data_IF_401381909381
#
_entry.id   IF_401381909381
#
_cell.length_a   1.000
_cell.length_b   1.000
_cell.length_c   1.000
_cell.angle_alpha   90.00
_cell.angle_beta   90.00
_cell.angle_gamma   90.00
#
_symmetry.space_group_name_H-M   'P 1'
#
loop_
_entity.id
_entity.type
_entity.pdbx_description
1 polymer ?
#
# COMPACT_ATOMS: atom_id res chain seq x y z
N UNK A 1 -39.35 81.55 -18.12
CA UNK A 1 -38.79 80.23 -18.51
C UNK A 1 -37.74 79.87 -18.88
N UNK A 2 -36.96 78.84 -18.18
CA UNK A 2 -35.76 78.39 -18.53
C UNK A 2 -36.13 77.00 -18.06
N UNK A 3 -35.50 76.36 -19.40
CA UNK A 3 -35.41 74.76 -19.17
C UNK A 3 -34.12 74.36 -18.89
N UNK A 4 -33.56 74.00 -18.14
CA UNK A 4 -32.12 73.03 -17.75
C UNK A 4 -32.24 71.89 -17.73
N UNK A 5 -30.96 71.42 -19.12
CA UNK A 5 -30.73 70.43 -19.36
C UNK A 5 -29.34 69.83 -18.16
N UNK A 6 -30.19 69.51 -17.89
CA UNK A 6 -28.99 68.18 -16.62
C UNK A 6 -28.62 66.97 -17.73
N UNK A 7 -27.34 66.79 -17.49
CA UNK A 7 -26.46 65.72 -18.31
C UNK A 7 -26.11 64.83 -17.35
N UNK A 8 -26.65 63.81 -18.06
CA UNK A 8 -26.19 62.07 -17.11
C UNK A 8 -24.77 62.35 -17.50
N UNK A 9 -24.07 61.68 -16.59
CA UNK A 9 -22.61 61.03 -16.67
C UNK A 9 -22.69 59.71 -16.69
N UNK A 10 -22.59 59.15 -17.59
CA UNK A 10 -22.66 57.44 -17.54
C UNK A 10 -21.04 57.18 -16.89
N UNK A 11 -21.29 56.77 -16.02
CA UNK A 11 -19.69 55.93 -15.19
C UNK A 11 -19.69 54.83 -15.47
N UNK A 12 -18.87 54.35 -16.82
CA UNK A 12 -18.26 52.89 -17.05
C UNK A 12 -17.29 52.46 -16.45
N UNK A 13 -18.12 51.44 -15.25
CA UNK A 13 -16.88 51.14 -14.09
C UNK A 13 -16.73 50.29 -15.10
N UNK A 14 -15.25 50.06 -16.08
CA UNK A 14 -14.50 49.07 -16.26
C UNK A 14 -13.73 47.61 -15.25
N UNK A 15 -14.92 46.43 -15.33
CA UNK A 15 -14.53 45.54 -14.75
C UNK A 15 -12.92 45.18 -14.95
N UNK A 16 -12.00 45.63 -14.28
CA UNK A 16 -10.51 44.49 -14.33
C UNK A 16 -10.81 43.39 -14.42
N UNK A 17 -10.64 41.99 -15.23
CA UNK A 17 -10.57 41.03 -15.03
C UNK A 17 -8.97 40.55 -14.22
N UNK A 18 -8.70 40.63 -13.17
CA UNK A 18 -7.70 40.11 -12.56
C UNK A 18 -7.60 38.53 -12.97
N UNK A 19 -6.43 38.33 -13.75
CA UNK A 19 -6.40 36.88 -13.86
C UNK A 19 -5.69 36.75 -12.78
N UNK A 20 -6.47 35.43 -12.29
CA UNK A 20 -5.45 34.51 -11.48
C UNK A 20 -3.70 34.44 -11.67
N UNK A 21 -3.26 34.51 -10.81
CA UNK A 21 -1.81 34.02 -11.19
C UNK A 21 -1.67 32.60 -11.27
N UNK A 22 -1.11 32.05 -12.72
CA UNK A 22 -0.80 31.03 -12.73
C UNK A 22 -0.10 29.99 -12.19
N UNK A 23 -0.79 28.72 -11.74
CA UNK A 23 -0.04 28.06 -10.52
C UNK A 23 1.38 28.31 -9.94
N UNK A 24 0.87 28.87 -8.35
CA UNK A 24 1.62 27.86 -7.62
C UNK A 24 2.70 26.74 -7.68
N UNK A 25 3.71 26.24 -7.81
CA UNK A 25 4.47 25.12 -7.70
C UNK A 25 3.83 24.52 -6.60
N UNK A 26 3.65 23.02 -6.37
CA UNK A 26 3.11 22.00 -6.21
C UNK A 26 3.70 22.17 -4.50
N UNK A 27 3.11 22.55 -3.27
CA UNK A 27 3.70 22.49 -2.15
C UNK A 27 4.29 21.34 -2.38
N UNK A 28 5.51 21.19 -1.22
CA UNK A 28 6.32 20.21 -1.16
C UNK A 28 6.35 19.83 0.49
N UNK A 29 5.68 18.94 1.20
CA UNK A 29 5.65 18.76 2.61
C UNK A 29 7.30 17.57 2.63
N UNK A 30 8.16 18.00 3.58
CA UNK A 30 8.96 17.17 4.20
C UNK A 30 9.14 16.73 5.21
N UNK A 31 8.98 15.35 5.48
CA UNK A 31 8.64 14.64 6.50
C UNK A 31 9.81 14.40 7.57
N UNK A 32 9.79 15.30 8.85
CA UNK A 32 10.64 15.33 9.93
C UNK A 32 10.45 14.02 10.74
N UNK A 33 11.01 12.69 10.56
CA UNK A 33 10.37 11.67 11.37
C UNK A 33 11.74 10.73 11.48
N UNK A 34 12.35 10.92 12.71
CA UNK A 34 13.72 9.88 12.65
C UNK A 34 13.10 8.54 12.95
N UNK A 35 14.28 7.68 11.97
CA UNK A 35 14.45 5.93 11.72
C UNK A 35 12.89 5.94 10.90
N UNK A 36 12.04 6.63 10.46
CA UNK A 36 11.34 6.33 9.52
C UNK A 36 11.78 5.93 7.30
N UNK A 37 11.65 4.66 7.69
CA UNK A 37 12.34 4.31 6.17
C UNK A 37 11.03 4.76 5.07
N UNK A 38 11.23 4.03 3.72
CA UNK A 38 10.36 4.85 2.70
C UNK A 38 8.90 4.45 2.97
N UNK A 39 8.15 5.41 3.14
CA UNK A 39 6.56 5.20 3.16
C UNK A 39 6.00 4.29 2.38
N UNK A 40 5.57 3.11 2.47
CA UNK A 40 4.82 2.33 1.90
C UNK A 40 3.04 2.51 2.00
N UNK A 41 2.24 3.36 3.04
CA UNK A 41 1.07 3.59 3.20
C UNK A 41 1.18 4.93 3.77
N UNK A 42 0.56 6.08 3.20
CA UNK A 42 -0.31 7.20 3.94
C UNK A 42 -1.80 7.26 3.79
N UNK A 43 -1.94 7.98 5.19
CA UNK A 43 -3.83 8.08 5.09
C UNK A 43 -3.96 9.59 5.81
N UNK A 44 -4.63 10.21 5.16
CA UNK A 44 -5.50 11.82 5.83
C UNK A 44 -6.33 11.46 6.61
N UNK A 45 -5.74 11.69 8.01
CA UNK A 45 -6.69 12.00 9.04
C UNK A 45 -7.75 13.29 9.39
N UNK A 46 -8.37 13.52 8.78
CA UNK A 46 -9.09 14.64 8.44
C UNK A 46 -10.05 15.56 9.74
N UNK A 47 -9.98 14.62 10.57
CA UNK A 47 -10.90 15.00 12.19
C UNK A 47 -9.91 16.11 12.72
N UNK A 48 -8.39 15.42 12.79
CA UNK A 48 -6.97 15.85 13.57
C UNK A 48 -6.31 16.87 12.64
N UNK A 49 -6.50 16.68 11.59
CA UNK A 49 -5.79 17.68 10.30
C UNK A 49 -4.30 17.23 10.02
N UNK A 50 -4.06 15.72 10.35
CA UNK A 50 -2.90 15.08 10.24
C UNK A 50 -2.92 14.10 9.35
N UNK A 51 -1.33 13.06 9.06
CA UNK A 51 -1.12 12.31 8.43
C UNK A 51 -1.03 11.27 9.09
N UNK A 52 -1.11 9.82 8.64
CA UNK A 52 -0.63 8.64 9.39
C UNK A 52 0.19 8.27 8.49
N UNK A 53 1.43 7.80 8.97
CA UNK A 53 2.76 7.40 7.94
C UNK A 53 3.00 5.90 8.21
N UNK A 54 3.52 5.00 7.24
CA UNK A 54 3.91 3.86 7.76
C UNK A 54 5.18 3.34 6.66
N UNK A 55 6.37 2.95 7.08
CA UNK A 55 7.47 2.16 6.55
C UNK A 55 6.66 0.88 5.96
N UNK A 56 6.00 0.37 6.33
CA UNK A 56 5.95 -1.30 6.42
C UNK A 56 6.23 -1.87 7.57
N UNK A 57 6.42 -3.54 7.28
CA UNK A 57 6.56 -4.18 8.34
C UNK A 57 8.80 -4.30 8.54
N UNK A 58 9.11 -4.44 9.91
CA UNK A 58 10.21 -4.45 10.08
C UNK A 58 10.35 -5.58 10.97
N UNK A 59 10.69 -6.91 10.65
CA UNK A 59 11.22 -7.88 11.66
C UNK A 59 9.24 -8.16 12.37
N UNK A 60 8.93 -8.49 11.66
CA UNK A 60 7.16 -8.64 11.90
C UNK A 60 6.15 -7.73 12.65
N UNK A 61 6.97 -6.56 12.59
CA UNK A 61 6.19 -5.09 13.64
C UNK A 61 5.79 -3.86 12.28
N UNK A 62 5.29 -3.21 12.92
CA UNK A 62 4.72 -2.56 11.60
C UNK A 62 5.11 -1.10 12.86
N UNK A 63 5.92 -0.03 12.05
CA UNK A 63 6.16 1.65 12.78
C UNK A 63 4.80 2.22 11.96
N UNK A 64 3.96 3.29 12.85
CA UNK A 64 3.02 3.60 12.44
C UNK A 64 2.98 5.53 13.20
N UNK A 65 3.46 5.94 12.63
CA UNK A 65 3.20 7.79 12.75
C UNK A 65 1.90 8.72 12.64
N UNK A 66 1.57 9.27 13.02
CA UNK A 66 1.45 10.61 12.44
C UNK A 66 2.04 11.96 12.48
N UNK A 67 1.66 12.85 11.21
CA UNK A 67 3.12 14.05 11.03
C UNK A 67 1.43 15.25 10.48
N UNK A 68 2.14 16.07 11.47
CA UNK A 68 1.29 17.40 11.26
C UNK A 68 1.40 17.50 9.45
N UNK A 69 0.31 18.52 9.46
CA UNK A 69 0.82 19.78 8.20
C UNK A 69 2.23 20.21 7.63
N UNK A 70 2.79 20.33 8.99
CA UNK A 70 3.97 20.87 8.96
C UNK A 70 5.16 20.07 8.56
N UNK A 71 4.23 18.38 8.57
CA UNK A 71 5.66 17.34 8.92
C UNK A 71 6.45 16.69 9.79
N UNK A 72 6.00 17.37 10.56
CA UNK A 72 6.82 17.18 12.06
C UNK A 72 5.75 15.91 12.58
N UNK A 73 6.53 14.89 13.19
CA UNK A 73 6.12 14.19 14.21
C UNK A 73 5.75 13.98 15.03
N UNK A 74 4.14 13.77 15.48
CA UNK A 74 3.22 14.01 16.19
C UNK A 74 3.06 12.50 17.20
N UNK A 75 2.22 12.01 16.80
CA UNK A 75 2.24 10.41 17.72
C UNK A 75 2.73 9.29 16.95
N UNK A 76 3.73 8.36 17.55
CA UNK A 76 4.13 7.11 17.16
C UNK A 76 3.11 6.20 18.08
N UNK A 77 2.66 5.28 17.17
CA UNK A 77 1.77 4.22 18.25
C UNK A 77 2.84 3.10 18.56
N UNK A 78 2.07 2.83 19.75
CA UNK A 78 3.13 1.57 20.34
C UNK A 78 1.66 0.33 20.61
N UNK A 79 1.76 0.30 19.36
CA UNK A 79 0.82 -1.55 19.44
C UNK A 79 1.77 -2.63 18.67
N UNK A 80 1.29 -3.35 19.44
CA UNK A 80 2.68 -4.96 19.10
C UNK A 80 1.72 -5.75 18.15
N UNK A 81 0.59 -5.40 17.59
CA UNK A 81 -0.07 -6.79 16.53
C UNK A 81 1.58 -7.26 15.41
N UNK A 82 1.11 -8.60 15.48
CA UNK A 82 1.88 -8.96 14.48
C UNK A 82 1.41 -8.65 13.32
N UNK A 83 2.77 -8.65 11.94
CA UNK A 83 2.33 -8.37 10.83
C UNK A 83 3.29 -8.84 10.00
N UNK A 84 3.09 -9.03 8.40
CA UNK A 84 3.95 -10.10 7.54
C UNK A 84 4.14 -9.26 6.89
N UNK A 85 3.63 -8.16 6.00
CA UNK A 85 3.85 -7.13 4.57
C UNK A 85 2.75 -6.09 5.08
N UNK A 86 2.53 -5.45 5.62
CA UNK A 86 1.88 -4.26 5.36
C UNK A 86 2.27 -3.21 4.56
N UNK A 87 1.54 -2.99 3.47
CA UNK A 87 1.14 -2.09 1.90
C UNK A 87 0.70 -0.77 2.01
N UNK A 88 -0.21 -0.58 2.93
CA UNK A 88 -1.18 0.60 2.71
C UNK A 88 -1.74 0.95 3.98
N UNK A 89 -2.13 1.81 4.33
CA UNK A 89 -3.07 2.57 5.60
C UNK A 89 -4.21 3.23 4.72
N UNK A 90 -5.38 3.49 5.26
CA UNK A 90 -6.31 3.88 4.98
C UNK A 90 -7.21 4.93 6.06
N UNK A 91 -7.87 5.88 6.18
CA UNK A 91 -8.17 6.86 7.06
C UNK A 91 -10.07 6.25 6.87
N UNK A 92 -10.88 5.95 7.58
CA UNK A 92 -12.52 5.74 7.29
C UNK A 92 -12.86 6.02 8.82
N UNK A 93 -14.08 6.79 8.95
CA UNK A 93 -14.91 6.44 10.21
C UNK A 93 -14.06 6.90 11.27
N UNK A 94 -12.43 7.66 11.38
CA UNK A 94 -12.52 8.35 12.87
C UNK A 94 -11.38 6.52 13.10
N UNK A 95 -11.01 5.83 12.32
CA UNK A 95 -10.62 4.69 12.59
C UNK A 95 -8.72 4.76 11.41
N UNK A 96 -7.92 4.36 11.99
CA UNK A 96 -7.34 3.90 11.15
C UNK A 96 -7.19 2.55 10.30
N UNK A 97 -7.13 2.30 9.53
CA UNK A 97 -6.67 0.81 8.65
C UNK A 97 -5.81 0.15 8.42
N UNK A 98 -4.64 -0.34 8.74
CA UNK A 98 -3.47 -0.83 8.55
C UNK A 98 -3.39 -2.23 7.66
N UNK A 99 -3.08 -1.83 6.27
CA UNK A 99 -3.47 -3.06 5.70
C UNK A 99 -1.74 -3.76 5.82
N UNK A 100 -2.07 -4.84 5.96
CA UNK A 100 -0.86 -6.38 6.13
C UNK A 100 -1.85 -7.44 5.18
N UNK A 101 -1.10 -7.16 3.99
CA UNK A 101 -2.01 -7.27 2.69
C UNK A 101 -1.10 -7.69 1.47
N UNK A 102 0.38 -7.50 1.83
CA UNK A 102 1.45 -8.07 0.66
C UNK A 102 1.81 -9.73 0.87
N UNK A 103 1.88 -9.92 -0.52
CA UNK A 103 2.31 -11.73 -0.31
C UNK A 103 3.15 -11.56 -1.55
N UNK A 104 3.86 -11.33 -1.87
CA UNK A 104 4.93 -11.23 -3.18
C UNK A 104 5.27 -12.94 -3.78
N UNK A 105 5.29 -13.81 -2.41
CA UNK A 105 5.64 -15.11 -2.89
C UNK A 105 4.17 -15.87 -3.16
N UNK A 106 3.06 -15.33 -2.95
CA UNK A 106 1.53 -15.52 -3.48
C UNK A 106 1.46 -17.03 -2.48
N UNK A 107 1.60 -16.73 -0.99
CA UNK A 107 1.39 -17.87 -0.27
C UNK A 107 0.77 -18.33 0.93
N UNK A 108 -0.10 -16.62 1.35
CA UNK A 108 -0.68 -16.11 2.53
C UNK A 108 -2.22 -17.05 2.01
N UNK A 109 -2.57 -17.84 2.70
CA UNK A 109 -3.89 -18.18 2.56
C UNK A 109 -5.13 -16.76 2.88
N UNK A 110 -4.58 -15.87 3.52
CA UNK A 110 -5.45 -15.58 4.03
C UNK A 110 -5.06 -13.84 4.33
N UNK A 111 -5.04 -12.65 4.09
CA UNK A 111 -4.43 -11.50 4.51
C UNK A 111 -5.12 -10.83 5.36
N UNK A 112 -4.77 -9.51 5.99
CA UNK A 112 -5.19 -9.07 6.97
C UNK A 112 -5.16 -7.39 7.47
N UNK A 113 -6.41 -7.21 7.87
CA UNK A 113 -6.37 -5.74 8.21
C UNK A 113 -6.64 -5.42 9.68
N UNK A 114 -5.78 -4.65 9.98
CA UNK A 114 -5.97 -4.10 11.67
C UNK A 114 -6.24 -2.93 11.59
N UNK A 115 -6.78 -2.51 12.78
CA UNK A 115 -7.37 -0.83 13.33
C UNK A 115 -6.87 -1.21 14.50
N UNK A 116 -6.00 0.20 15.08
CA UNK A 116 -5.61 0.45 16.32
C UNK A 116 -6.82 0.66 17.46
N UNK A 117 -6.94 0.44 18.36
CA UNK A 117 -8.25 0.94 19.59
C UNK A 117 -7.71 2.38 19.99
N UNK A 118 -6.29 2.94 19.35
CA UNK A 118 -6.62 3.89 20.45
C UNK A 118 -4.84 4.74 19.59
N UNK A 119 -5.16 5.72 18.98
CA UNK A 119 -4.52 7.07 18.03
C UNK A 119 -3.64 7.62 19.27
N UNK A 120 -3.93 7.35 20.20
CA UNK A 120 -2.73 8.11 21.25
C UNK A 120 -1.34 8.10 21.51
N UNK A 121 -0.91 7.14 20.99
CA UNK A 121 0.26 6.19 21.45
C UNK A 121 0.61 5.26 22.55
N UNK A 122 -0.58 5.21 23.31
CA UNK A 122 -1.13 4.41 24.42
C UNK A 122 -1.09 3.12 24.58
N UNK A 123 -1.94 2.53 23.44
CA UNK A 123 -2.34 1.56 23.46
C UNK A 123 -1.56 0.57 22.29
N UNK A 124 -1.96 -0.93 23.04
CA UNK A 124 -1.32 -2.27 22.60
C UNK A 124 -2.44 -2.85 21.84
N UNK A 125 -3.88 -2.55 22.26
CA UNK A 125 -5.19 -3.32 21.33
C UNK A 125 -5.57 -2.61 20.02
N UNK A 126 -5.91 -3.92 19.22
CA UNK A 126 -6.22 -3.73 18.08
C UNK A 126 -7.93 -4.41 17.25
N UNK A 127 -8.37 -4.07 16.68
CA UNK A 127 -9.28 -5.11 15.52
C UNK A 127 -8.34 -5.32 14.34
N UNK A 128 -9.18 -6.80 14.06
CA UNK A 128 -8.65 -7.54 12.97
C UNK A 128 -9.78 -8.21 12.36
N UNK A 129 -9.40 -8.00 10.66
CA UNK A 129 -10.22 -8.99 10.29
C UNK A 129 -9.35 -9.69 9.08
N UNK A 130 -9.60 -10.91 8.98
CA UNK A 130 -9.14 -12.00 7.88
C UNK A 130 -10.06 -12.49 6.24
N UNK A 131 -9.19 -11.64 5.45
CA UNK A 131 -9.80 -12.24 3.97
C UNK A 131 -8.96 -12.99 3.23
N UNK A 132 -9.95 -13.25 2.37
CA UNK A 132 -9.41 -14.65 1.30
C UNK A 132 -9.40 -14.32 -0.24
N UNK A 133 -8.72 -14.13 -1.18
CA UNK A 133 -8.71 -13.98 -2.95
C UNK A 133 -10.23 -15.13 -2.67
N UNK A 134 -10.93 -15.03 -3.66
CA UNK A 134 -11.73 -15.81 -4.31
C UNK A 134 -11.01 -17.16 -5.20
N UNK A 135 -9.79 -16.12 -5.99
CA UNK A 135 -9.40 -17.56 -7.03
C UNK A 135 -7.63 -17.68 -6.89
N UNK A 136 -7.41 -17.43 -5.60
CA UNK A 136 -6.05 -17.94 -4.89
C UNK A 136 -5.34 -16.39 -4.16
N UNK A 137 -4.25 -17.14 -3.76
CA UNK A 137 -3.44 -16.11 -2.66
C UNK A 137 -2.98 -14.79 -4.57
N UNK A 138 -2.99 -13.85 -3.96
CA UNK A 138 -2.22 -12.41 -4.71
C UNK A 138 -1.68 -11.65 -3.71
N UNK A 139 -0.56 -11.07 -4.14
CA UNK A 139 0.04 -9.64 -3.57
C UNK A 139 -0.85 -8.65 -3.71
N UNK A 140 -0.95 -7.79 -2.93
CA UNK A 140 -2.01 -6.33 -2.79
C UNK A 140 -1.19 -5.45 -2.18
N UNK A 141 -0.52 -4.12 -3.31
CA UNK A 141 -0.09 -3.38 -3.10
C UNK A 141 -0.53 -1.70 -2.14
N UNK A 142 -2.32 -2.06 -2.15
CA UNK A 142 -2.85 -1.16 -1.95
C UNK A 142 -4.35 -1.67 -1.72
N UNK A 143 -4.68 -0.27 -0.50
CA UNK A 143 -5.63 -1.10 0.11
C UNK A 143 -6.97 0.35 0.53
N UNK A 144 -8.06 0.81 -0.42
CA UNK A 144 -8.93 1.95 0.53
C UNK A 144 -10.31 1.66 0.56
N UNK A 145 -10.21 2.34 1.63
CA UNK A 145 -11.90 2.23 2.08
C UNK A 145 -12.75 3.07 1.92
N UNK A 146 -13.96 2.73 0.77
CA UNK A 146 -14.94 4.02 0.99
C UNK A 146 -15.58 4.68 1.89
N UNK A 147 -16.29 5.47 1.58
CA UNK A 147 -17.38 6.25 2.56
C UNK A 147 -18.59 5.27 2.79
N UNK A 148 -18.83 3.91 2.47
CA UNK A 148 -19.75 2.92 3.18
C UNK A 148 -18.73 1.56 3.35
N UNK A 149 -18.01 2.08 4.00
CA UNK A 149 -17.25 1.39 4.81
C UNK A 149 -16.56 -0.17 4.36
N UNK A 150 -17.09 -0.62 2.84
CA UNK A 150 -16.58 -1.21 2.10
C UNK A 150 -14.78 -0.84 1.71
N UNK A 151 -13.88 -2.10 1.91
CA UNK A 151 -12.33 -2.28 1.82
C UNK A 151 -12.37 -2.88 0.37
N UNK A 152 -11.48 -2.34 -0.33
CA UNK A 152 -10.83 -2.10 -1.91
C UNK A 152 -9.37 -3.12 -1.39
N UNK A 153 -9.26 -3.45 -1.95
CA UNK A 153 -7.41 -4.31 -2.01
C UNK A 153 -7.29 -3.98 -3.82
N UNK A 154 -6.25 -3.65 -3.83
CA UNK A 154 -5.51 -3.75 -5.18
C UNK A 154 -4.37 -4.69 -5.49
N UNK A 155 -4.60 -5.70 -6.28
CA UNK A 155 -3.27 -6.65 -6.37
C UNK A 155 -2.28 -6.16 -7.61
N UNK A 156 -1.33 -6.72 -7.94
CA UNK A 156 -0.08 -6.49 -8.37
C UNK A 156 0.18 -7.83 -9.06
N UNK A 157 1.11 -7.61 -10.41
CA UNK A 157 1.78 -8.84 -11.07
C UNK A 157 0.90 -8.74 -12.26
N UNK A 158 0.68 -9.97 -12.86
CA UNK A 158 0.72 -10.46 -14.44
C UNK A 158 -0.67 -9.83 -15.10
N UNK A 159 -1.48 -10.03 -13.64
CA UNK A 159 -3.17 -10.02 -13.71
C UNK A 159 -3.18 -8.93 -12.61
N UNK A 160 -3.07 -7.84 -12.61
CA UNK A 160 -3.44 -6.86 -11.59
C UNK A 160 -5.47 -6.59 -11.22
N UNK A 161 -5.96 -6.96 -10.43
CA UNK A 161 -7.44 -6.35 -10.19
C UNK A 161 -7.95 -6.01 -8.96
N UNK A 162 -9.02 -5.58 -8.72
CA UNK A 162 -9.85 -4.87 -7.58
C UNK A 162 -10.41 -6.04 -7.03
N UNK A 163 -10.52 -6.37 -5.41
CA UNK A 163 -11.30 -6.87 -4.66
C UNK A 163 -12.25 -5.58 -3.37
N UNK A 164 -13.24 -6.60 -3.13
CA UNK A 164 -13.44 -5.86 -2.81
C UNK A 164 -14.23 -6.87 -1.48
N UNK A 165 -14.72 -5.78 -0.27
CA UNK A 165 -15.55 -6.91 0.92
C UNK A 165 -17.11 -6.80 0.82
N UNK A 166 -17.04 -7.27 1.35
CA UNK A 166 -18.83 -7.89 1.53
C UNK A 166 -18.98 -6.80 2.20
N UNK A 167 -20.28 -6.71 2.78
CA UNK A 167 -20.67 -5.81 3.61
C UNK A 167 -20.63 -6.21 5.51
N UNK A 168 -19.90 -5.65 5.93
CA UNK A 168 -20.28 -6.35 7.10
C UNK A 168 -19.55 -7.37 7.51
N UNK A 169 -17.78 -7.18 7.24
CA UNK A 169 -16.84 -8.37 7.59
C UNK A 169 -16.82 -8.91 8.70
N UNK A 170 -17.38 -9.83 9.27
CA UNK A 170 -16.97 -10.70 10.43
C UNK A 170 -15.34 -10.54 10.87
N UNK A 171 -15.20 -10.68 12.23
CA UNK A 171 -13.85 -10.39 13.13
C UNK A 171 -12.99 -11.38 13.25
N UNK A 172 -14.58 -12.62 13.16
CA UNK A 172 -13.82 -14.05 13.89
C UNK A 172 -13.88 -15.24 12.71
N UNK A 173 -13.19 -14.88 12.09
CA UNK A 173 -13.43 -15.66 10.52
C UNK A 173 -13.31 -15.30 9.43
N UNK A 174 -12.61 -16.07 8.38
CA UNK A 174 -11.87 -15.43 7.01
C UNK A 174 -13.09 -14.48 6.62
N UNK A 175 -12.99 -13.85 6.33
CA UNK A 175 -13.92 -13.05 4.83
C UNK A 175 -13.90 -13.25 3.31
N UNK A 176 -14.51 -13.96 2.61
CA UNK A 176 -14.00 -13.73 1.13
C UNK A 176 -14.16 -12.89 0.43
N UNK A 177 -13.55 -12.44 -0.27
CA UNK A 177 -13.32 -11.09 -1.24
C UNK A 177 -14.06 -11.53 -2.25
N UNK A 178 -14.43 -10.45 -3.40
CA UNK A 178 -15.73 -10.07 -4.28
C UNK A 178 -14.31 -9.36 -5.64
N UNK A 179 -13.95 -10.11 -6.34
CA UNK A 179 -13.11 -9.84 -7.86
C UNK A 179 -14.43 -8.34 -8.23
N UNK A 180 -14.09 -7.10 -8.47
CA UNK A 180 -14.94 -6.30 -9.10
C UNK A 180 -14.36 -5.60 -10.25
N UNK A 181 -13.29 -5.32 -10.94
CA UNK A 181 -12.35 -5.36 -12.19
C UNK A 181 -11.02 -5.70 -11.79
N UNK A 182 -10.76 -5.22 -13.06
CA UNK A 182 -9.17 -5.77 -13.42
C UNK A 182 -8.32 -3.88 -12.84
N UNK A 183 -7.38 -3.76 -12.54
CA UNK A 183 -6.73 -3.10 -11.63
C UNK A 183 -5.78 -2.19 -12.83
N UNK A 184 -5.06 -1.10 -13.20
CA UNK A 184 -3.96 -0.57 -13.67
C UNK A 184 -2.67 -1.43 -13.29
N UNK A 185 -1.89 -1.96 -14.44
CA UNK A 185 -0.46 -2.29 -14.14
C UNK A 185 0.50 -1.36 -12.66
N UNK A 186 0.94 -1.95 -12.24
CA UNK A 186 1.85 -1.98 -11.16
C UNK A 186 1.42 -0.68 -10.50
N UNK A 187 -0.05 -0.89 -9.97
CA UNK A 187 -0.40 -0.11 -9.03
C UNK A 187 0.64 -0.17 -7.34
N UNK A 188 0.58 0.99 -6.54
CA UNK A 188 1.05 0.93 -5.22
C UNK A 188 0.44 1.42 -4.12
N UNK A 189 -0.65 2.36 -5.01
CA UNK A 189 -1.45 2.78 -3.58
C UNK A 189 -2.50 3.30 -4.22
N UNK A 190 -3.84 3.20 -3.36
CA UNK A 190 -5.12 3.81 -3.78
C UNK A 190 -5.73 4.59 -2.39
N UNK A 191 -6.37 5.88 -3.27
CA UNK A 191 -7.57 6.33 -1.91
C UNK A 191 -8.91 7.07 -2.54
N UNK A 192 -9.89 6.92 -1.76
CA UNK A 192 -11.20 7.33 -2.19
C UNK A 192 -11.16 8.96 -2.33
N UNK A 193 -11.37 9.23 -3.33
CA UNK A 193 -11.57 11.22 -3.29
C UNK A 193 -12.79 11.79 -2.46
N UNK A 194 -13.19 13.11 -2.07
CA UNK A 194 -13.83 13.36 -1.56
C UNK A 194 -15.48 12.77 -2.07
N UNK A 195 -15.65 12.78 -2.97
CA UNK A 195 -17.14 12.63 -3.86
C UNK A 195 -17.65 11.22 -3.48
N UNK A 196 -16.24 10.36 -2.99
CA UNK A 196 -17.15 8.55 -2.93
C UNK A 196 -16.98 8.31 -3.96
N UNK A 197 -17.12 8.83 -5.13
CA UNK A 197 -17.92 7.98 -6.39
C UNK A 197 -16.24 7.94 -7.11
N UNK A 198 -15.39 7.96 -6.53
CA UNK A 198 -13.78 8.02 -7.64
C UNK A 198 -12.87 7.37 -7.08
N UNK A 199 -11.95 6.54 -7.37
CA UNK A 199 -10.49 6.52 -6.60
C UNK A 199 -9.56 6.46 -7.50
N UNK A 200 -8.32 7.26 -6.66
CA UNK A 200 -7.23 6.99 -7.25
C UNK A 200 -6.29 6.59 -6.86
N UNK A 201 -5.70 6.07 -7.76
CA UNK A 201 -4.62 4.88 -7.85
C UNK A 201 -3.28 5.25 -8.47
N UNK A 202 -2.63 5.12 -7.46
CA UNK A 202 -1.14 5.42 -7.82
C UNK A 202 -0.03 4.29 -8.54
N UNK A 203 0.72 4.65 -9.99
CA UNK A 203 1.99 3.43 -10.01
C UNK A 203 2.67 4.22 -10.37
N UNK A 204 3.71 3.40 -10.52
CA UNK A 204 5.33 4.23 -10.44
C UNK A 204 5.40 5.24 -11.27
N UNK A 205 4.56 5.66 -12.15
CA UNK A 205 5.07 6.71 -12.70
C UNK A 205 3.11 7.54 -12.88
N UNK A 206 2.50 7.25 -12.68
CA UNK A 206 0.90 7.70 -12.77
C UNK A 206 0.47 7.86 -11.56
N UNK A 207 -0.93 8.40 -11.91
CA UNK A 207 -2.22 8.61 -11.38
C UNK A 207 -3.14 8.54 -12.18
N UNK A 208 -3.82 7.30 -12.01
CA UNK A 208 -5.38 6.88 -12.55
C UNK A 208 -6.20 7.29 -11.97
N UNK A 209 -7.40 7.88 -12.00
CA UNK A 209 -8.68 8.45 -11.17
C UNK A 209 -9.97 7.33 -12.28
N UNK A 210 -10.24 6.69 -11.34
CA UNK A 210 -11.03 5.50 -12.00
C UNK A 210 -12.40 5.41 -10.87
N UNK A 211 -13.70 5.91 -12.05
CA UNK A 211 -14.76 5.83 -11.41
C UNK A 211 -15.27 4.37 -10.36
N UNK A 212 -15.81 4.31 -9.41
CA UNK A 212 -16.01 3.51 -8.38
C UNK A 212 -17.49 2.43 -8.76
N UNK A 213 -18.12 2.93 -9.70
CA UNK A 213 -19.18 2.23 -10.10
C UNK A 213 -19.13 1.16 -11.33
N UNK A 214 -18.39 1.77 -12.49
CA UNK A 214 -18.36 1.59 -13.75
C UNK A 214 -16.67 0.81 -13.51
N UNK A 215 -16.23 1.24 -12.81
CA UNK A 215 -14.39 0.50 -12.83
C UNK A 215 -13.72 1.43 -14.41
N UNK A 216 -14.09 2.30 -14.97
CA UNK A 216 -12.99 2.71 -16.14
C UNK A 216 -12.61 4.29 -15.46
N UNK A 217 -11.66 4.39 -16.18
CA UNK A 217 -10.80 5.45 -16.45
C UNK A 217 -10.91 6.52 -16.93
N UNK A 218 -11.28 7.25 -15.89
CA UNK A 218 -11.97 8.71 -16.39
C UNK A 218 -10.92 9.86 -16.03
N UNK A 219 -9.75 9.77 -15.51
CA UNK A 219 -8.40 10.29 -15.52
C UNK A 219 -7.40 9.89 -15.48
N UNK A 220 -6.17 10.49 -16.30
CA UNK A 220 -5.17 9.89 -15.84
C UNK A 220 -4.00 10.81 -16.37
N UNK A 221 -2.96 10.93 -15.57
CA UNK A 221 -2.06 11.80 -15.80
C UNK A 221 -0.40 11.22 -15.26
N UNK A 222 1.06 11.50 -15.81
CA UNK A 222 2.26 11.16 -15.40
C UNK A 222 2.37 12.30 -14.42
N UNK A 223 3.12 11.92 -13.33
CA UNK A 223 3.70 12.83 -12.59
C UNK A 223 5.40 12.60 -12.53
N UNK A 224 5.98 14.00 -12.49
CA UNK A 224 7.37 13.56 -13.06
C UNK A 224 8.27 13.47 -11.75
N UNK A 225 8.01 13.39 -10.62
CA UNK A 225 8.78 13.13 -9.25
C UNK A 225 8.68 12.05 -8.83
N UNK A 226 8.78 10.79 -9.55
CA UNK A 226 8.98 9.56 -9.83
C UNK A 226 10.10 9.13 -8.15
N UNK A 227 9.47 8.10 -7.75
CA UNK A 227 9.87 7.15 -6.44
C UNK A 227 9.09 7.30 -5.71
N UNK A 228 9.03 6.55 -4.22
CA UNK A 228 8.04 6.59 -3.03
C UNK A 228 6.84 5.83 -3.81
N UNK A 229 6.06 5.38 -2.86
CA UNK A 229 4.92 4.40 -3.34
C UNK A 229 3.38 4.81 -2.84
N UNK A 230 3.42 5.62 -1.55
CA UNK A 230 2.44 6.09 -1.06
C UNK A 230 1.90 6.98 -1.52
N UNK A 231 0.38 6.87 -1.27
CA UNK A 231 -0.41 8.45 -1.93
C UNK A 231 -1.90 8.22 -1.16
N UNK A 232 -2.06 9.93 -0.63
CA UNK A 232 -3.21 9.76 -0.18
C UNK A 232 -4.11 11.12 -0.41
N UNK A 233 -5.01 12.01 -0.57
CA UNK A 233 -5.77 12.70 -0.71
C UNK A 233 -4.35 13.97 0.62
N UNK A 234 -4.80 15.30 -0.06
CA UNK A 234 -4.47 16.52 0.70
C UNK A 234 -5.60 16.84 1.84
N UNK A 235 -5.34 16.95 3.05
CA UNK A 235 -6.21 17.54 4.38
C UNK A 235 -7.50 18.85 3.91
N UNK A 236 -7.21 19.35 2.62
CA UNK A 236 -8.08 19.50 2.19
C UNK A 236 -9.08 18.93 1.31
N UNK A 237 -8.88 17.81 0.69
CA UNK A 237 -9.40 17.04 -0.03
C UNK A 237 -9.48 17.73 -1.28
N UNK A 238 -8.42 18.49 -1.71
CA UNK A 238 -8.50 19.25 -3.19
C UNK A 238 -7.17 18.40 -4.23
N UNK A 239 -6.37 18.01 -3.81
CA UNK A 239 -5.35 17.29 -4.15
C UNK A 239 -4.99 15.82 -3.75
N UNK A 240 -3.78 15.25 -4.40
CA UNK A 240 -3.01 14.63 -3.79
C UNK A 240 -1.75 14.46 -3.18
N UNK A 241 -1.76 13.84 -2.08
CA UNK A 241 -0.11 13.93 -1.49
C UNK A 241 0.66 12.63 -1.96
N UNK A 242 1.67 12.29 -2.57
CA UNK A 242 2.59 11.36 -3.44
C UNK A 242 3.96 11.48 -2.68
N UNK A 243 4.30 10.43 -1.83
CA UNK A 243 5.65 9.81 -1.27
C UNK A 243 6.50 10.28 -2.63
N UNK A 244 7.84 10.48 -2.56
CA UNK A 244 8.82 10.49 -3.46
C UNK A 244 10.06 9.87 -2.65
N UNK A 245 9.91 9.83 -1.47
CA UNK A 245 11.33 9.66 -0.82
C UNK A 245 10.64 9.35 0.91
N UNK A 246 11.50 8.73 1.32
CA UNK A 246 11.72 8.49 2.56
C UNK A 246 11.27 9.94 3.69
N UNK A 247 11.49 11.29 3.48
CA UNK A 247 11.49 12.56 4.00
C UNK A 247 10.54 13.30 2.81
N UNK A 248 10.24 12.92 1.63
CA UNK A 248 9.61 14.19 0.85
C UNK A 248 8.23 13.56 0.01
N UNK A 249 7.21 13.95 0.57
CA UNK A 249 5.70 14.81 -0.12
C UNK A 249 6.07 15.18 -1.09
N UNK A 250 5.24 15.26 -1.98
CA UNK A 250 4.83 16.14 -2.86
C UNK A 250 3.49 16.58 -3.44
N UNK A 251 2.71 16.87 -3.59
CA UNK A 251 1.35 17.45 -4.11
C UNK A 251 0.98 17.54 -6.01
N UNK A 252 0.37 16.49 -5.82
CA UNK A 252 -0.62 16.49 -7.42
C UNK A 252 -2.04 16.54 -7.41
N UNK A 253 -2.55 17.18 -8.40
CA UNK A 253 -3.49 17.61 -8.50
C UNK A 253 -4.71 16.35 -9.29
N UNK A 254 -5.47 16.14 -8.75
CA UNK A 254 -6.65 15.19 -9.70
C UNK A 254 -6.29 14.99 -11.01
N UNK A 255 -6.25 14.20 -11.42
CA UNK A 255 -6.54 14.66 -12.95
C UNK A 255 -7.61 14.14 -13.53
N UNK A 256 -8.48 14.90 -14.81
CA UNK A 256 -9.59 15.42 -14.82
C UNK A 256 -9.91 14.84 -16.08
N UNK A 257 -8.79 14.18 -16.78
CA UNK A 257 -9.11 13.98 -18.62
C UNK A 257 -7.52 12.70 -18.21
N UNK A 258 -8.32 12.10 -19.46
CA UNK A 258 -7.35 10.80 -19.79
C UNK A 258 -6.17 11.52 -20.36
N UNK A 259 -4.84 11.06 -20.10
CA UNK A 259 -3.59 11.85 -20.94
C UNK A 259 -3.03 10.47 -20.95
N UNK A 260 -1.98 10.35 -22.15
CA UNK A 260 -1.36 9.18 -22.86
C UNK A 260 -0.40 9.08 -22.25
N UNK A 261 -0.47 7.61 -20.79
CA UNK A 261 0.53 7.68 -20.09
C UNK A 261 1.74 7.16 -20.63
N UNK A 262 3.03 7.68 -20.13
CA UNK A 262 4.53 7.32 -20.41
C UNK A 262 4.62 5.58 -20.00
N UNK A 263 4.95 4.78 -21.05
CA UNK A 263 5.64 3.42 -21.21
C UNK A 263 6.26 3.58 -19.70
N UNK A 264 6.65 2.48 -18.52
CA UNK A 264 7.63 2.50 -17.90
C UNK A 264 8.85 2.06 -18.90
N UNK A 265 10.07 2.27 -18.42
CA UNK A 265 10.64 1.74 -19.03
C UNK A 265 11.13 0.52 -18.76
N UNK A 266 10.77 -0.64 -19.14
CA UNK A 266 11.16 -1.92 -18.95
C UNK A 266 12.74 -1.89 -18.61
N UNK A 267 13.32 -2.19 -17.45
CA UNK A 267 14.68 -2.46 -17.51
C UNK A 267 14.98 -3.90 -18.24
N UNK A 268 15.20 -4.16 -18.90
CA UNK A 268 15.62 -5.01 -20.24
C UNK A 268 17.00 -5.31 -19.14
N UNK A 269 16.72 -6.61 -18.56
CA UNK A 269 17.77 -7.27 -17.93
C UNK A 269 18.14 -8.34 -18.79
N UNK A 270 19.02 -7.27 -19.64
CA UNK A 270 20.60 -7.99 -20.52
C UNK A 270 21.89 -8.15 -19.50
N UNK A 271 21.46 -9.48 -18.72
CA UNK A 271 22.97 -10.14 -18.42
C UNK A 271 23.04 -10.49 -19.63
N UNK A 272 24.01 -9.98 -20.25
CA UNK A 272 24.69 -10.45 -21.55
C UNK A 272 25.99 -11.19 -20.76
N UNK A 273 25.63 -12.33 -20.65
CA UNK A 273 27.16 -13.06 -20.04
C UNK A 273 28.18 -13.28 -21.19
N UNK A 274 29.50 -12.41 -21.09
CA UNK A 274 30.14 -12.17 -21.97
C UNK A 274 31.27 -13.85 -21.83
N UNK A 275 30.50 -14.84 -22.48
CA UNK A 275 31.56 -16.12 -22.83
C UNK A 275 32.83 -15.71 -23.76
N UNK A 276 33.79 -15.51 -23.54
CA UNK A 276 34.91 -15.73 -24.38
C UNK A 276 35.33 -16.88 -24.79
N UNK A 277 35.57 -17.43 -25.73
CA UNK A 277 35.85 -18.97 -26.35
C UNK A 277 37.06 -18.34 -25.87
N UNK A 278 38.06 -19.61 -25.42
CA UNK A 278 39.35 -20.30 -25.62
C UNK A 278 39.56 -21.76 -25.90
N UNK A 279 40.34 -21.45 -26.75
CA UNK A 279 40.53 -22.71 -27.09
C UNK A 279 40.61 -23.80 -26.43
N UNK A 280 40.53 -25.17 -27.24
CA UNK A 280 41.40 -26.44 -26.74
C UNK A 280 42.97 -26.52 -26.54
N UNK A 281 42.74 -27.94 -25.36
CA UNK A 281 43.95 -28.13 -25.42
C UNK A 281 43.87 -29.55 -24.09
N UNK A 282 43.54 -30.94 -24.86
CA UNK A 282 43.40 -32.06 -24.57
C UNK A 282 44.96 -32.75 -24.15
N UNK A 283 45.55 -33.26 -23.88
CA UNK A 283 44.99 -34.25 -22.53
C UNK A 283 45.63 -34.76 -21.68
N UNK A 284 44.66 -35.61 -20.63
CA UNK A 284 45.82 -37.08 -19.99
C UNK A 284 44.84 -37.27 -18.61
N UNK A 285 44.30 -39.11 -18.46
CA UNK A 285 44.05 -39.59 -17.85
C UNK A 285 44.75 -39.57 -16.64
N UNK A 286 43.70 -39.61 -15.22
CA UNK A 286 44.09 -40.07 -13.87
C UNK A 286 42.69 -40.63 -13.61
N UNK A 287 42.05 -41.69 -13.20
CA UNK A 287 41.04 -42.14 -12.38
C UNK A 287 41.64 -42.00 -10.69
N UNK A 288 40.44 -41.51 -10.38
CA UNK A 288 40.60 -41.12 -8.84
C UNK A 288 38.56 -41.35 -8.64
N UNK A 289 38.55 -42.48 -7.83
CA UNK A 289 37.50 -42.92 -7.08
C UNK A 289 37.31 -42.12 -5.64
N UNK A 290 36.21 -41.19 -5.44
CA UNK A 290 36.04 -40.54 -4.35
C UNK A 290 34.84 -40.62 -4.05
N UNK A 291 34.22 -41.77 -2.82
CA UNK A 291 33.40 -42.52 -2.07
C UNK A 291 32.54 -41.15 -1.71
N UNK A 292 31.25 -40.73 -1.96
CA UNK A 292 30.43 -40.08 -1.31
C UNK A 292 30.11 -40.88 0.37
N UNK A 293 30.17 -40.34 1.39
CA UNK A 293 29.94 -40.08 2.75
C UNK A 293 28.26 -40.44 2.68
N UNK A 294 27.24 -41.55 2.76
CA UNK A 294 25.89 -41.95 2.87
C UNK A 294 25.99 -41.64 4.75
N UNK A 295 25.38 -40.08 5.10
CA UNK A 295 25.29 -40.36 6.52
C UNK A 295 25.09 -38.98 7.01
N UNK A 296 23.37 -38.11 6.23
CA UNK A 296 22.83 -37.29 6.39
C UNK A 296 21.30 -37.82 6.37
N UNK A 297 21.57 -38.65 5.62
CA UNK A 297 19.56 -39.27 6.03
C UNK A 297 19.38 -40.12 6.64
N UNK A 298 20.02 -40.90 7.67
CA UNK A 298 19.95 -41.60 8.69
C UNK A 298 19.24 -40.99 10.21
N UNK A 299 19.94 -39.60 10.03
CA UNK A 299 19.80 -38.77 11.22
C UNK A 299 18.63 -38.29 11.66
N UNK A 300 17.43 -37.96 10.38
CA UNK A 300 16.35 -37.42 10.27
C UNK A 300 15.16 -38.56 10.68
N UNK A 301 15.02 -39.67 10.30
CA UNK A 301 14.00 -40.75 10.97
C UNK A 301 14.09 -41.01 12.07
N UNK A 302 15.39 -40.83 12.75
CA UNK A 302 15.74 -41.29 14.11
C UNK A 302 15.17 -40.48 15.13
N UNK A 303 14.91 -39.21 14.65
CA UNK A 303 14.20 -38.05 16.19
C UNK A 303 12.74 -38.38 15.49
N UNK A 304 12.23 -38.50 14.91
CA UNK A 304 10.80 -39.13 14.63
C UNK A 304 10.46 -39.58 15.81
N UNK A 305 10.90 -41.12 15.46
CA UNK A 305 10.77 -42.36 15.92
C UNK A 305 10.52 -42.19 17.32
N UNK A 306 12.02 -41.44 18.08
CA UNK A 306 12.07 -40.67 19.79
C UNK A 306 10.98 -40.45 19.99
N UNK A 307 10.22 -39.08 19.22
CA UNK A 307 9.49 -38.50 19.34
C UNK A 307 7.91 -39.22 19.98
N UNK A 308 7.57 -39.87 18.63
CA UNK A 308 6.50 -40.70 19.10
C UNK A 308 6.43 -41.70 20.03
N UNK A 309 7.66 -42.37 20.52
CA UNK A 309 7.60 -43.65 21.54
C UNK A 309 7.42 -42.43 23.04
N UNK A 310 7.83 -41.45 23.01
CA UNK A 310 8.56 -40.49 24.18
C UNK A 310 6.63 -39.94 24.62
N UNK A 311 5.74 -39.55 23.49
CA UNK A 311 4.02 -39.40 23.42
C UNK A 311 3.60 -40.40 24.36
N UNK A 312 3.72 -41.80 23.73
CA UNK A 312 2.51 -42.96 23.75
C UNK A 312 2.97 -43.38 25.40
N UNK A 313 4.14 -42.93 25.32
CA UNK A 313 4.90 -43.48 27.43
C UNK A 313 4.30 -42.69 28.42
N UNK A 314 4.24 -41.00 27.69
CA UNK A 314 3.76 -40.29 29.04
C UNK A 314 2.57 -40.43 28.84
N UNK A 315 1.68 -40.93 27.63
CA UNK A 315 0.06 -40.84 27.60
C UNK A 315 -0.52 -42.28 28.11
N UNK A 316 0.33 -43.22 28.13
CA UNK A 316 0.04 -44.67 29.35
C UNK A 316 0.56 -44.45 30.69
N UNK A 317 1.34 -43.52 31.08
CA UNK A 317 1.54 -43.79 32.12
C UNK A 317 0.89 -42.52 33.05
N UNK A 318 0.05 -41.41 32.38
CA UNK A 318 -0.85 -40.63 33.05
C UNK A 318 -2.52 -41.10 33.35
N UNK A 319 -2.61 -42.45 32.85
CA UNK A 319 -4.09 -43.33 32.87
C UNK A 319 -4.02 -44.08 34.40
N UNK A 320 -2.51 -43.83 35.11
CA UNK A 320 -2.52 -44.76 36.29
C UNK A 320 -2.95 -44.18 36.90
N UNK A 321 -2.85 -43.34 37.69
CA UNK A 321 -2.90 -42.49 38.64
C UNK A 321 -4.68 -42.14 39.28
N UNK A 322 -5.65 -42.02 38.36
CA UNK A 322 -6.89 -41.49 38.06
C UNK A 322 -7.88 -43.43 38.66
N UNK A 323 -7.48 -44.37 38.85
CA UNK A 323 -8.22 -45.67 39.44
C UNK A 323 -8.18 -45.85 40.88
#
# INVERSE_FOLDING_TARGET
ERRSWTAALCCCMGWALTAAPAGAAPASLTLDVPDLGEPVGIAADLSEGRYWVTDGTTSGRTTVVSVGDDGKLGTKLNWQAPTTDVQALSWYDEHLYVGDIGDSARRRDHIQVLSPMSLNGGSASWMAWDFSYPDGPHDAAAMAVSPRGNMYFITRGDKPAIYRTRSNPSRTGVNALIKVADAPAGVTDATFLADGSRIAMRTDNAIHVVDAYSWHTIGAANFTDGGGEAMTTDLRQANLELTTSATKVTTAQIPSKVEKIAAVPTASSDHTASQKPTAATEPDSSRSTSKRPVGTVAAIIGAVVLAVVAGVFVGLWGRREDA
#
